data_IF_317259911984
#
_entry.id   IF_317259911984
#
_cell.length_a   1.000
_cell.length_b   1.000
_cell.length_c   1.000
_cell.angle_alpha   90.00
_cell.angle_beta   90.00
_cell.angle_gamma   90.00
#
_symmetry.space_group_name_H-M   'P 1'
#
loop_
_entity.id
_entity.type
_entity.pdbx_description
1 polymer ?
#
# COMPACT_ATOMS: atom_id res chain seq x y z
N UNK A 1 -19.21 46.81 2.51
CA UNK A 1 -20.76 45.63 2.54
C UNK A 1 -20.07 44.83 1.18
N UNK A 2 -19.98 43.62 1.11
CA UNK A 2 -19.64 42.19 1.94
C UNK A 2 -18.53 41.28 0.84
N UNK A 3 -17.49 41.12 1.23
CA UNK A 3 -16.54 40.43 0.80
C UNK A 3 -15.64 39.57 1.39
N UNK A 4 -16.37 39.39 2.85
CA UNK A 4 -15.54 38.85 4.21
C UNK A 4 -16.37 37.43 4.11
N UNK A 5 -17.02 36.85 3.63
CA UNK A 5 -17.56 35.96 4.39
C UNK A 5 -17.87 34.59 3.19
N UNK A 6 -17.01 34.33 2.75
CA UNK A 6 -16.47 33.65 1.76
C UNK A 6 -14.90 32.86 1.94
N UNK A 7 -14.88 33.41 3.10
CA UNK A 7 -13.28 32.84 3.49
C UNK A 7 -13.30 31.70 5.06
N UNK A 8 -14.24 30.72 4.80
CA UNK A 8 -14.53 29.60 4.98
C UNK A 8 -13.08 28.60 4.87
N UNK A 9 -11.15 28.84 5.90
CA UNK A 9 -10.50 28.44 5.99
C UNK A 9 -9.51 27.94 4.79
N UNK A 10 -9.11 28.15 4.26
CA UNK A 10 -7.71 27.63 3.16
C UNK A 10 -6.69 27.42 4.04
N UNK A 11 -6.42 28.00 4.90
CA UNK A 11 -5.43 27.36 6.29
C UNK A 11 -5.82 26.19 6.59
N UNK A 12 -5.08 25.36 6.39
CA UNK A 12 -5.46 24.44 7.25
C UNK A 12 -6.69 23.38 6.40
N UNK A 13 -6.87 23.61 5.22
CA UNK A 13 -7.98 23.04 5.00
C UNK A 13 -7.28 21.34 4.63
N UNK A 14 -5.98 21.47 3.79
CA UNK A 14 -5.20 20.05 3.82
C UNK A 14 -5.28 19.39 4.88
N UNK A 15 -4.93 19.82 5.97
CA UNK A 15 -5.17 18.75 7.53
C UNK A 15 -6.53 18.25 7.46
N UNK A 16 -7.54 18.86 7.52
CA UNK A 16 -8.85 18.41 7.82
C UNK A 16 -9.36 17.89 7.06
N UNK A 17 -9.39 17.90 5.74
CA UNK A 17 -9.68 17.15 4.51
C UNK A 17 -8.96 16.04 4.32
N UNK A 18 -7.56 16.13 4.32
CA UNK A 18 -7.34 14.76 4.83
C UNK A 18 -7.33 14.10 5.72
N UNK A 19 -7.60 14.75 6.86
CA UNK A 19 -7.55 14.10 8.26
C UNK A 19 -9.30 12.82 7.78
N UNK A 20 -10.39 13.78 7.31
CA UNK A 20 -11.05 13.31 6.90
C UNK A 20 -11.04 12.25 5.93
N UNK A 21 -10.23 12.28 5.09
CA UNK A 21 -10.01 10.69 3.56
C UNK A 21 -9.79 9.81 4.40
N UNK A 22 -8.56 10.38 5.32
CA UNK A 22 -7.88 9.10 5.58
C UNK A 22 -9.00 8.47 7.07
N UNK A 23 -9.65 9.02 7.95
CA UNK A 23 -11.07 8.08 8.38
C UNK A 23 -12.10 7.49 7.34
N UNK A 24 -12.76 8.09 6.66
CA UNK A 24 -13.36 7.53 5.46
C UNK A 24 -12.91 5.83 5.45
N UNK A 25 -10.72 6.12 4.79
CA UNK A 25 -10.33 5.21 4.36
C UNK A 25 -10.05 3.81 5.69
N UNK A 26 -9.80 4.62 7.17
CA UNK A 26 -10.00 3.16 8.03
C UNK A 26 -11.40 3.02 8.21
N UNK A 27 -12.69 3.49 7.79
CA UNK A 27 -13.97 2.92 7.69
C UNK A 27 -14.30 1.82 6.51
N UNK A 28 -13.87 2.39 5.88
CA UNK A 28 -13.86 1.02 4.68
C UNK A 28 -13.17 -0.17 5.09
N UNK A 29 -11.67 0.04 5.94
CA UNK A 29 -11.18 -1.45 6.32
C UNK A 29 -11.72 -2.13 7.38
N UNK A 30 -12.11 -1.30 8.64
CA UNK A 30 -13.07 -1.88 9.70
C UNK A 30 -14.17 -2.82 8.74
N UNK A 31 -15.11 -2.34 7.96
CA UNK A 31 -15.86 -2.56 7.40
C UNK A 31 -15.82 -4.24 6.67
N UNK A 32 -14.50 -3.46 5.93
CA UNK A 32 -14.03 -5.15 5.23
C UNK A 32 -14.05 -6.07 6.05
N UNK A 33 -13.14 -5.75 7.17
CA UNK A 33 -12.68 -6.83 8.29
C UNK A 33 -14.21 -7.50 8.74
N UNK A 34 -15.36 -6.75 9.17
CA UNK A 34 -16.16 -7.35 9.96
C UNK A 34 -17.05 -7.88 8.64
N UNK A 35 -17.52 -7.45 7.52
CA UNK A 35 -18.20 -8.33 6.62
C UNK A 35 -16.95 -10.11 6.26
N UNK A 36 -15.94 -9.63 6.88
CA UNK A 36 -15.16 -11.29 5.99
C UNK A 36 -14.56 -11.20 4.60
N UNK A 37 -14.19 -9.52 4.17
CA UNK A 37 -13.98 -9.45 2.95
C UNK A 37 -12.47 -9.62 2.64
N UNK A 38 -11.98 -9.85 0.97
CA UNK A 38 -11.02 -9.91 0.74
C UNK A 38 -10.07 -8.06 0.91
N UNK A 39 -8.94 -8.12 1.57
CA UNK A 39 -8.23 -6.85 0.73
C UNK A 39 -7.26 -7.21 0.25
N UNK A 40 -6.21 -6.30 -0.56
CA UNK A 40 -4.90 -5.85 -1.25
C UNK A 40 -3.63 -5.41 0.31
N UNK A 41 -3.02 -6.25 0.45
CA UNK A 41 -1.44 -5.30 1.24
C UNK A 41 -0.98 -5.25 0.28
N UNK A 42 -0.43 -3.90 0.15
CA UNK A 42 0.62 -3.09 -0.69
C UNK A 42 1.51 -1.70 -0.02
N UNK A 43 3.13 -2.39 -0.40
CA UNK A 43 3.88 -1.07 0.10
C UNK A 43 3.51 0.54 -0.48
N UNK A 44 3.95 1.43 0.20
CA UNK A 44 3.84 2.81 -0.02
C UNK A 44 4.48 3.22 -1.80
N UNK A 45 5.72 2.55 -1.29
CA UNK A 45 7.02 2.43 -2.44
C UNK A 45 6.47 1.46 -3.57
N UNK A 46 6.15 2.10 -4.69
CA UNK A 46 5.98 0.81 -5.71
C UNK A 46 4.42 0.42 -6.11
N UNK A 47 3.60 1.17 -5.48
CA UNK A 47 2.08 0.22 -5.25
C UNK A 47 1.46 -0.33 -6.17
N UNK A 48 1.60 0.18 -7.04
CA UNK A 48 0.46 -0.13 -8.43
C UNK A 48 -0.89 -0.62 -8.11
N UNK A 49 -0.76 0.33 -6.90
CA UNK A 49 -2.52 0.35 -6.23
C UNK A 49 -3.50 0.24 -7.20
N UNK A 50 -3.18 0.87 -8.82
CA UNK A 50 -4.22 0.98 -9.64
C UNK A 50 -4.76 -0.64 -10.26
N UNK A 51 -3.56 -1.50 -10.32
CA UNK A 51 -4.46 -3.12 -10.49
C UNK A 51 -4.73 -3.48 -9.82
N UNK A 52 -4.50 -3.14 -8.33
CA UNK A 52 -5.80 -3.73 -7.34
C UNK A 52 -7.44 -2.91 -6.87
N UNK A 53 -7.30 -1.45 -7.28
CA UNK A 53 -8.35 -0.76 -7.28
C UNK A 53 -8.90 -1.07 -8.49
N UNK A 54 -8.66 -1.88 -9.62
CA UNK A 54 -9.76 -2.50 -10.51
C UNK A 54 -10.18 -3.22 -10.32
N UNK A 55 -9.78 -4.04 -9.39
CA UNK A 55 -10.23 -5.60 -9.05
C UNK A 55 -12.10 -5.21 -7.22
N UNK A 56 -12.05 -3.79 -7.44
CA UNK A 56 -12.64 -3.37 -6.16
C UNK A 56 -11.93 -3.94 -4.56
N UNK A 57 -10.41 -4.37 -4.76
CA UNK A 57 -9.95 -4.55 -3.61
C UNK A 57 -9.89 -3.40 -2.70
N UNK A 58 -10.35 -3.29 -1.85
CA UNK A 58 -9.70 -2.44 -0.01
C UNK A 58 -8.59 -2.70 -0.34
N UNK A 59 -7.56 -1.76 -0.24
CA UNK A 59 -6.28 -1.43 -0.11
C UNK A 59 -6.00 -1.09 1.20
N UNK A 60 -4.83 -1.89 1.78
CA UNK A 60 -3.92 -1.64 2.78
C UNK A 60 -2.70 -1.26 2.90
N UNK A 61 -2.23 -0.22 3.16
CA UNK A 61 -1.02 0.00 3.57
C UNK A 61 -0.33 0.03 5.01
N UNK A 62 0.14 -0.99 5.06
CA UNK A 62 0.60 -1.46 6.62
C UNK A 62 1.52 -0.66 6.92
N UNK A 63 2.50 0.32 5.79
CA UNK A 63 3.90 1.05 6.45
C UNK A 63 3.03 2.19 7.18
N UNK A 64 1.69 2.74 6.59
CA UNK A 64 0.91 3.67 7.00
C UNK A 64 0.36 3.43 8.19
N UNK A 65 -0.57 2.14 8.11
CA UNK A 65 -1.14 1.49 9.98
C UNK A 65 -0.15 1.78 10.80
N UNK A 66 1.39 1.50 10.30
CA UNK A 66 2.40 1.24 11.36
C UNK A 66 2.59 2.79 11.84
N UNK A 67 2.58 3.74 11.04
CA UNK A 67 3.09 5.02 11.48
C UNK A 67 1.78 5.39 11.79
N UNK A 68 0.38 5.13 12.01
CA UNK A 68 -0.63 5.63 12.79
C UNK A 68 -0.48 5.18 13.87
N UNK A 69 0.02 4.13 14.23
CA UNK A 69 0.18 3.71 15.56
C UNK A 69 1.13 4.90 16.90
N UNK A 70 2.59 5.42 15.78
CA UNK A 70 3.41 6.39 16.82
C UNK A 70 2.87 7.76 16.12
N UNK A 71 2.05 7.97 15.25
CA UNK A 71 0.72 9.59 15.42
C UNK A 71 0.07 9.40 16.20
N UNK A 72 -0.65 8.71 17.16
CA UNK A 72 -0.96 8.31 18.08
C UNK A 72 -0.78 8.07 19.33
N UNK A 73 0.62 8.06 19.56
CA UNK A 73 1.45 7.67 20.42
C UNK A 73 1.26 6.56 21.15
N UNK A 74 0.80 5.10 20.52
CA UNK A 74 0.74 4.14 20.99
C UNK A 74 1.64 3.24 20.47
N UNK A 75 2.60 3.44 19.83
CA UNK A 75 3.56 2.31 19.12
C UNK A 75 4.36 1.22 20.05
N UNK A 76 4.72 2.11 21.15
CA UNK A 76 5.42 1.24 22.34
C UNK A 76 5.06 -0.15 22.46
N UNK A 77 2.80 0.31 22.60
CA UNK A 77 2.81 -0.85 23.50
C UNK A 77 2.43 -2.16 22.10
N UNK A 78 2.64 -1.81 20.86
CA UNK A 78 2.64 -2.92 19.13
C UNK A 78 4.03 -3.19 19.30
N UNK A 79 5.20 -2.17 19.32
CA UNK A 79 6.58 -2.60 19.54
C UNK A 79 6.98 -3.66 20.42
N UNK A 80 6.67 -3.39 21.43
CA UNK A 80 6.92 -4.51 22.76
C UNK A 80 6.28 -5.85 22.60
N UNK A 81 5.14 -5.44 22.46
CA UNK A 81 4.46 -6.85 21.92
C UNK A 81 4.85 -7.76 20.52
N UNK A 82 5.62 -7.29 19.65
CA UNK A 82 6.37 -8.16 18.32
C UNK A 82 7.50 -8.33 18.96
N UNK A 83 8.20 -7.97 19.83
CA UNK A 83 9.50 -8.47 20.75
C UNK A 83 9.34 -9.34 21.42
N UNK A 84 8.20 -8.93 22.32
CA UNK A 84 8.30 -10.49 23.20
C UNK A 84 7.27 -11.65 22.08
N UNK A 85 6.95 -11.70 20.92
CA UNK A 85 6.75 -12.81 20.50
C UNK A 85 7.95 -13.26 19.94
N UNK A 86 8.90 -12.47 19.47
CA UNK A 86 10.08 -13.07 19.12
C UNK A 86 11.00 -12.22 18.53
N UNK A 87 10.31 -10.92 17.43
CA UNK A 87 11.36 -10.25 16.82
C UNK A 87 12.28 -10.12 16.95
N UNK A 88 13.26 -9.06 16.70
CA UNK A 88 14.55 -8.18 16.92
C UNK A 88 14.31 -7.30 17.31
N UNK A 89 14.66 -6.42 18.39
CA UNK A 89 14.16 -5.25 18.10
C UNK A 89 14.91 -4.28 17.62
N UNK A 90 16.13 -4.73 16.67
CA UNK A 90 17.35 -3.95 15.43
C UNK A 90 16.17 -4.09 14.48
N UNK A 91 15.55 -4.72 13.97
CA UNK A 91 14.34 -4.49 12.86
C UNK A 91 13.41 -3.55 12.72
N UNK A 92 13.19 -2.85 11.61
CA UNK A 92 12.44 -1.73 11.10
C UNK A 92 10.88 -2.07 12.17
N UNK A 93 10.57 -0.84 12.69
CA UNK A 93 9.53 -0.66 13.86
C UNK A 93 8.12 -0.50 12.83
N UNK A 94 8.14 -0.54 12.04
CA UNK A 94 7.00 -0.71 11.10
C UNK A 94 6.61 -2.25 10.76
N UNK A 95 7.44 -3.41 10.63
CA UNK A 95 7.43 -4.34 10.55
C UNK A 95 6.78 -4.93 11.79
N UNK A 96 7.80 -4.89 12.72
CA UNK A 96 7.00 -4.71 14.28
C UNK A 96 5.62 -4.58 14.43
N UNK A 97 5.43 -3.20 14.52
CA UNK A 97 4.30 -2.64 14.61
C UNK A 97 3.15 -3.40 13.79
N UNK A 98 2.87 -3.94 12.68
CA UNK A 98 2.31 -4.25 11.56
C UNK A 98 2.05 -5.74 12.46
N UNK A 99 3.16 -6.58 12.82
CA UNK A 99 3.34 -7.77 13.06
C UNK A 99 1.98 -8.08 14.63
N UNK A 100 2.20 -6.94 14.95
CA UNK A 100 1.34 -6.62 16.29
C UNK A 100 0.13 -6.74 16.42
N UNK A 101 0.15 -5.54 15.48
CA UNK A 101 -1.84 -5.46 14.72
C UNK A 101 -2.39 -6.80 14.34
N UNK A 102 -1.31 -7.84 13.28
CA UNK A 102 -2.17 -8.82 13.08
C UNK A 102 -2.20 -10.09 13.79
N UNK A 103 -0.88 -9.91 14.84
CA UNK A 103 -1.37 -10.72 16.39
C UNK A 103 -2.68 -10.45 17.09
N UNK A 104 -2.78 -9.41 17.17
CA UNK A 104 -4.27 -8.77 17.71
C UNK A 104 -5.42 -9.12 16.61
N UNK A 105 -5.49 -9.73 15.96
CA UNK A 105 -6.10 -9.72 14.86
C UNK A 105 -6.85 -8.66 14.21
N UNK A 106 -5.88 -8.07 13.83
CA UNK A 106 -6.32 -6.69 13.03
C UNK A 106 -6.56 -5.30 14.04
N UNK A 107 -6.83 -5.66 15.67
CA UNK A 107 -7.21 -4.32 16.18
C UNK A 107 -5.77 -3.06 16.02
N UNK A 108 -6.27 -1.98 15.72
CA UNK A 108 -5.70 -0.84 15.49
C UNK A 108 -6.63 0.51 16.25
N UNK A 109 -6.14 1.46 16.58
CA UNK A 109 -6.44 2.85 17.24
C UNK A 109 -7.94 3.33 15.84
N UNK A 110 -7.60 3.20 15.20
CA UNK A 110 -8.47 3.43 13.94
C UNK A 110 -10.05 2.59 13.60
N UNK A 111 -9.71 1.39 13.72
CA UNK A 111 -10.41 0.47 13.72
C UNK A 111 -10.19 -1.17 12.98
N UNK A 112 -10.62 -1.45 13.01
CA UNK A 112 -9.85 -3.28 12.80
C UNK A 112 -9.40 -3.68 11.05
N UNK A 113 -7.83 -3.98 11.10
CA UNK A 113 -7.33 -4.23 9.83
C UNK A 113 -7.91 -5.29 9.25
N UNK A 114 -8.42 -5.45 8.08
CA UNK A 114 -8.91 -6.92 7.67
C UNK A 114 -7.41 -7.42 6.83
N UNK A 115 -7.57 -9.34 7.11
CA UNK A 115 -6.71 -9.79 6.95
C UNK A 115 -6.42 -9.51 5.48
N UNK A 116 -4.95 -10.03 4.91
CA UNK A 116 -4.87 -9.90 3.63
C UNK A 116 -5.59 -10.97 2.86
N UNK A 117 -6.24 -10.77 1.79
CA UNK A 117 -5.86 -11.39 0.17
C UNK A 117 -5.10 -11.85 -0.24
N UNK A 118 -4.40 -10.96 -0.80
CA UNK A 118 -3.41 -10.95 -1.52
C UNK A 118 -2.25 -10.05 -0.94
N UNK A 119 -0.89 -10.01 -1.41
CA UNK A 119 -0.05 -9.24 -0.86
C UNK A 119 0.91 -8.72 -1.92
N UNK A 120 0.85 -7.41 -2.62
CA UNK A 120 1.15 -7.40 -3.38
C UNK A 120 2.77 -5.73 -3.10
N UNK A 121 3.88 -6.03 -4.18
CA UNK A 121 5.38 -5.70 -3.11
C UNK A 121 6.36 -5.37 -4.37
N UNK A 122 7.15 -4.24 -4.33
CA UNK A 122 8.31 -4.40 -5.11
C UNK A 122 9.75 -4.68 -3.96
N UNK A 123 10.65 -5.36 -4.71
CA UNK A 123 11.68 -5.12 -4.15
C UNK A 123 12.63 -4.14 -3.89
N UNK A 124 11.65 -2.89 -3.81
CA UNK A 124 12.32 -1.56 -3.35
C UNK A 124 12.80 -1.30 -2.21
N UNK A 125 12.45 -2.97 -1.61
CA UNK A 125 13.73 -2.80 0.22
C UNK A 125 13.26 -4.53 0.11
N UNK A 126 14.60 -5.07 0.70
CA UNK A 126 14.15 -6.53 0.88
C UNK A 126 13.47 -6.65 2.20
N UNK A 127 13.60 -6.09 3.10
CA UNK A 127 12.03 -6.08 4.38
C UNK A 127 11.04 -6.19 3.87
N UNK A 128 10.68 -5.83 2.49
CA UNK A 128 9.23 -5.71 2.09
C UNK A 128 9.21 -7.13 1.87
N UNK A 129 9.83 -8.14 0.74
CA UNK A 129 9.61 -9.21 0.67
C UNK A 129 9.70 -10.20 2.11
N UNK A 130 10.28 -10.13 3.18
CA UNK A 130 10.50 -10.96 4.77
C UNK A 130 9.16 -10.34 5.19
N UNK A 131 8.98 -9.15 5.36
CA UNK A 131 7.29 -8.59 5.58
C UNK A 131 6.22 -9.30 5.27
N UNK A 132 6.19 -9.64 3.43
CA UNK A 132 5.46 -10.21 2.80
C UNK A 132 4.97 -11.88 3.23
N UNK A 133 6.29 -12.45 3.42
CA UNK A 133 6.29 -13.54 3.81
C UNK A 133 5.80 -14.00 5.08
N UNK A 134 5.84 -13.05 6.29
CA UNK A 134 5.20 -12.94 7.34
C UNK A 134 4.02 -13.00 7.58
N UNK A 135 3.24 -12.49 6.33
CA UNK A 135 1.49 -12.25 5.85
C UNK A 135 1.53 -14.03 5.49
N UNK A 136 2.06 -13.97 4.45
CA UNK A 136 1.95 -15.50 3.58
C UNK A 136 1.96 -16.95 4.32
N UNK A 137 2.31 -16.69 5.60
CA UNK A 137 2.88 -17.81 6.76
C UNK A 137 1.36 -17.39 7.80
N UNK A 138 1.07 -16.33 8.37
CA UNK A 138 -0.01 -16.34 9.12
C UNK A 138 -1.09 -16.59 7.78
N UNK A 139 -1.64 -15.53 7.09
CA UNK A 139 -3.01 -16.53 6.13
C UNK A 139 -3.09 -17.01 5.14
N UNK A 140 -1.95 -17.79 4.85
CA UNK A 140 -2.10 -18.70 3.70
C UNK A 140 -2.60 -18.24 2.23
N UNK A 141 -2.26 -16.31 2.73
CA UNK A 141 -2.87 -15.78 0.96
C UNK A 141 -1.67 -15.43 0.31
N UNK A 142 -2.16 -15.60 -1.40
CA UNK A 142 -0.44 -15.53 -2.09
C UNK A 142 0.38 -13.99 -1.91
N UNK A 143 1.55 -13.86 -2.05
CA UNK A 143 2.56 -12.91 -2.23
C UNK A 143 2.69 -12.60 -3.50
N UNK A 144 3.20 -11.52 -4.19
CA UNK A 144 3.59 -11.28 -5.72
C UNK A 144 4.57 -10.21 -5.34
N UNK A 145 5.88 -10.53 -5.29
CA UNK A 145 7.01 -9.28 -6.06
C UNK A 145 7.23 -8.81 -7.42
N UNK A 146 6.89 -7.83 -7.71
CA UNK A 146 7.21 -7.10 -8.89
C UNK A 146 8.64 -7.08 -8.75
N UNK A 147 9.78 -7.37 -9.12
CA UNK A 147 11.42 -7.67 -9.24
C UNK A 147 11.57 -6.57 -10.46
N UNK A 148 12.10 -5.54 -9.69
CA UNK A 148 12.54 -3.72 -10.58
C UNK A 148 13.98 -4.45 -10.69
N UNK A 149 14.77 -4.39 -12.05
CA UNK A 149 15.73 -4.50 -11.62
C UNK A 149 16.76 -3.11 -11.60
N UNK A 150 17.77 -3.06 -10.45
CA UNK A 150 18.38 -2.23 -10.33
C UNK A 150 19.73 -1.64 -10.73
N UNK A 151 20.20 -1.13 -11.16
CA UNK A 151 21.32 -0.48 -11.71
C UNK A 151 22.46 -1.66 -11.47
N UNK A 152 22.77 -2.20 -12.79
CA UNK A 152 24.24 -3.41 -13.15
C UNK A 152 25.54 -2.95 -12.71
N UNK A 153 25.60 -1.91 -12.99
CA UNK A 153 27.21 -1.41 -12.89
C UNK A 153 27.52 -0.29 -12.41
N UNK A 154 28.24 0.62 -11.70
CA UNK A 154 28.36 2.16 -11.35
C UNK A 154 28.57 3.14 -12.62
N UNK A 155 27.53 3.77 -12.34
CA UNK A 155 27.86 4.36 -14.00
C UNK A 155 27.11 4.36 -15.34
N UNK A 156 26.25 2.83 -15.13
CA UNK A 156 25.61 2.75 -16.17
C UNK A 156 24.18 2.91 -16.16
N UNK A 157 23.61 3.80 -15.73
CA UNK A 157 21.85 3.74 -15.65
C UNK A 157 21.90 3.67 -17.58
N UNK A 158 21.00 3.37 -17.97
CA UNK A 158 20.37 2.96 -18.82
C UNK A 158 19.15 4.02 -18.87
N UNK A 159 18.41 4.29 -20.15
CA UNK A 159 17.29 4.63 -20.53
C UNK A 159 16.70 4.20 -21.89
N UNK A 160 15.23 4.95 -21.86
CA UNK A 160 14.58 4.75 -23.45
C UNK A 160 15.03 4.72 -24.56
N UNK A 161 15.18 4.03 -25.09
CA UNK A 161 16.00 3.50 -26.43
C UNK A 161 17.51 2.55 -26.35
N UNK A 162 17.72 2.46 -24.83
CA UNK A 162 18.87 1.24 -24.92
C UNK A 162 18.32 -0.08 -24.60
N UNK A 163 19.10 -0.43 -24.78
CA UNK A 163 19.09 -2.06 -24.97
C UNK A 163 18.46 -2.80 -23.85
N UNK A 164 19.08 -2.79 -22.67
CA UNK A 164 19.21 -2.77 -21.60
C UNK A 164 17.80 -2.40 -20.44
N UNK A 165 17.29 -1.04 -21.23
CA UNK A 165 16.58 -0.55 -20.86
C UNK A 165 14.99 -1.01 -21.20
N UNK A 166 15.40 -1.62 -22.01
CA UNK A 166 13.73 -2.34 -23.25
C UNK A 166 13.87 -3.83 -22.75
N UNK A 167 15.00 -4.47 -22.08
CA UNK A 167 15.00 -5.71 -21.65
C UNK A 167 14.35 -5.11 -20.16
N UNK A 168 14.99 -4.79 -19.39
CA UNK A 168 14.15 -4.44 -18.26
C UNK A 168 12.68 -4.27 -18.26
N UNK A 169 12.52 -2.97 -19.01
CA UNK A 169 10.77 -2.65 -19.19
C UNK A 169 9.90 -3.95 -19.84
N UNK A 170 10.66 -4.48 -20.13
CA UNK A 170 9.42 -5.71 -21.14
C UNK A 170 9.10 -6.24 -19.79
N UNK A 171 10.53 -7.19 -19.30
CA UNK A 171 10.54 -7.86 -18.23
C UNK A 171 9.53 -7.22 -16.31
N UNK A 172 9.28 -5.89 -16.65
CA UNK A 172 8.82 -5.69 -15.45
C UNK A 172 7.24 -5.74 -16.22
N UNK A 173 6.44 -5.29 -17.68
CA UNK A 173 5.99 -5.57 -18.06
C UNK A 173 5.15 -6.70 -18.03
N UNK A 174 6.03 -7.64 -17.82
CA UNK A 174 5.14 -9.33 -18.05
C UNK A 174 4.88 -9.67 -16.60
N UNK A 175 5.61 -9.39 -15.60
CA UNK A 175 5.35 -9.48 -14.24
C UNK A 175 4.50 -8.69 -14.25
N UNK A 176 3.82 -7.53 -14.37
CA UNK A 176 2.29 -7.03 -14.10
C UNK A 176 1.29 -7.49 -14.79
N UNK A 177 1.49 -8.20 -15.85
CA UNK A 177 0.29 -8.79 -16.80
C UNK A 177 0.48 -10.57 -15.52
N UNK A 178 1.07 -10.85 -15.09
CA UNK A 178 1.36 -12.06 -14.47
C UNK A 178 0.35 -11.75 -13.12
N UNK A 179 0.31 -10.77 -12.31
CA UNK A 179 -0.17 -10.03 -11.22
C UNK A 179 -1.66 -9.43 -11.94
N UNK A 180 -1.85 -8.89 -12.53
CA UNK A 180 -3.59 -8.90 -13.47
C UNK A 180 -3.80 -10.62 -13.04
N UNK A 181 -3.16 -11.29 -13.69
CA UNK A 181 -4.22 -13.20 -13.55
C UNK A 181 -4.22 -13.32 -12.29
N UNK A 182 -2.99 -12.96 -11.32
CA UNK A 182 -2.93 -13.79 -10.02
C UNK A 182 -4.44 -13.12 -9.06
N UNK A 183 -4.42 -11.65 -9.40
CA UNK A 183 -5.72 -10.51 -9.28
C UNK A 183 -7.02 -11.29 -9.68
N UNK A 184 -7.28 -11.88 -10.89
CA UNK A 184 -7.90 -12.71 -11.20
C UNK A 184 -8.99 -13.92 -10.51
N UNK A 185 -7.41 -14.60 -10.40
CA UNK A 185 -7.63 -15.39 -9.82
C UNK A 185 -8.24 -15.95 -8.16
N UNK A 186 -7.36 -14.62 -7.38
CA UNK A 186 -8.13 -14.32 -5.92
C UNK A 186 -9.41 -13.47 -6.05
N UNK A 187 -9.96 -12.97 -6.58
CA UNK A 187 -11.23 -11.82 -6.81
C UNK A 187 -12.26 -12.87 -7.70
N UNK A 188 -12.25 -13.97 -8.10
CA UNK A 188 -13.08 -14.24 -9.27
C UNK A 188 -13.19 -13.46 -10.51
N UNK A 189 -12.95 -12.71 -10.29
CA UNK A 189 -13.27 -11.23 -11.57
C UNK A 189 -12.41 -10.87 -12.17
N UNK A 190 -13.05 -10.95 -13.73
CA UNK A 190 -12.03 -11.04 -14.87
C UNK A 190 -11.26 -9.10 -15.22
N UNK A 191 -10.19 -8.69 -15.24
CA UNK A 191 -9.74 -7.71 -15.45
C UNK A 191 -10.40 -6.59 -16.40
N UNK A 192 -10.84 -5.25 -16.30
CA UNK A 192 -11.87 -4.83 -16.90
C UNK A 192 -10.23 -3.55 -16.72
N UNK A 193 -10.30 -3.72 -18.89
CA UNK A 193 -8.90 -2.23 -19.28
C UNK A 193 -9.78 -0.57 -19.29
N UNK A 194 -11.69 -0.77 -19.65
CA UNK A 194 -11.51 0.76 -19.29
C UNK A 194 -11.81 1.02 -17.92
N UNK A 195 -12.35 0.15 -16.80
CA UNK A 195 -12.11 0.07 -15.08
C UNK A 195 -10.63 0.75 -15.04
N UNK A 196 -9.40 -0.09 -15.35
CA UNK A 196 -8.16 0.63 -15.08
C UNK A 196 -7.40 1.62 -15.75
N UNK A 197 -8.27 2.14 -17.19
CA UNK A 197 -7.81 3.63 -18.02
C UNK A 197 -8.74 4.29 -16.73
N UNK A 198 -10.03 4.28 -16.08
CA UNK A 198 -10.54 5.42 -15.11
C UNK A 198 -9.59 5.73 -13.68
N UNK A 199 -9.27 4.26 -13.32
CA UNK A 199 -8.35 4.47 -12.19
C UNK A 199 -6.77 5.33 -12.68
N UNK A 200 -6.58 4.50 -13.44
CA UNK A 200 -5.33 5.85 -14.19
C UNK A 200 -5.48 7.20 -14.15
N UNK A 201 -6.54 7.37 -14.27
CA UNK A 201 -7.23 8.80 -14.83
C UNK A 201 -6.84 9.53 -13.81
N UNK A 202 -7.55 9.21 -12.25
CA UNK A 202 -7.68 9.51 -11.33
C UNK A 202 -5.63 9.42 -10.55
N UNK A 203 -5.50 8.15 -10.78
CA UNK A 203 -3.59 8.43 -10.05
C UNK A 203 -2.85 9.42 -10.75
N UNK A 204 -2.72 9.65 -12.44
CA UNK A 204 -2.69 10.56 -12.92
C UNK A 204 -2.83 12.10 -12.77
N UNK A 205 -4.09 12.34 -12.32
CA UNK A 205 -4.29 13.49 -11.62
C UNK A 205 -4.26 13.79 -10.58
N UNK A 206 -4.04 12.73 -9.52
CA UNK A 206 -3.79 13.13 -8.38
C UNK A 206 -2.05 13.37 -8.32
N UNK A 207 -1.29 12.82 -9.58
CA UNK A 207 -0.05 12.84 -9.27
C UNK A 207 0.76 14.29 -10.00
N UNK A 208 0.06 15.11 -10.96
CA UNK A 208 0.05 15.87 -11.68
C UNK A 208 -0.23 17.41 -10.68
N UNK A 209 -1.41 16.59 -9.58
CA UNK A 209 -1.59 18.09 -8.65
C UNK A 209 -0.83 18.12 -7.42
N UNK A 210 -0.31 16.94 -7.18
CA UNK A 210 0.98 16.73 -6.36
C UNK A 210 1.88 17.70 -6.62
N UNK A 211 2.58 17.35 -7.85
CA UNK A 211 4.07 18.26 -8.45
C UNK A 211 3.38 19.45 -8.60
N UNK A 212 2.33 20.13 -8.67
CA UNK A 212 1.96 21.57 -8.73
C UNK A 212 2.11 21.90 -7.16
N UNK A 213 1.92 21.65 -6.29
CA UNK A 213 2.03 21.75 -4.66
C UNK A 213 3.87 21.53 -4.16
N UNK A 214 3.99 20.46 -4.59
CA UNK A 214 6.15 20.63 -4.69
C UNK A 214 6.32 21.37 -5.39
#
# INVERSE_FOLDING_TARGET
MTTLETTHHLVGRGNREGADLFRDWFVELDNTANAGGLSAYVFVMGSISEILKTFDLPVVFPEINSLQTAVRRVAHEYLEEAEDYGYSPDICGYVKADVAIQLRGGEHPMGRIPPPGISVLTNACNTYIKWAEIWERMYGTPMFTIDVPGTRQAGGQTWSGDADFEADRKYVEIQLRELIVLCEEVTGTKFDIDKFRGVLTHANTMSRSWSRIL
#
